data_IF_156177095415
#
_entry.id   IF_156177095415
#
_cell.length_a   1.000
_cell.length_b   1.000
_cell.length_c   1.000
_cell.angle_alpha   90.00
_cell.angle_beta   90.00
_cell.angle_gamma   90.00
#
_symmetry.space_group_name_H-M   'P 1'
#
loop_
_entity.id
_entity.type
_entity.pdbx_description
1 polymer ?
#
# COMPACT_ATOMS: atom_id res chain seq x y z
N UNK A 1 3.37 -5.69 -27.52
CA UNK A 1 2.80 -6.72 -27.17
C UNK A 1 3.17 -6.25 -26.87
N UNK A 2 3.51 -6.05 -26.49
CA UNK A 2 3.65 -6.12 -26.02
C UNK A 2 4.14 -6.45 -25.72
N UNK A 3 4.82 -6.27 -25.24
CA UNK A 3 5.32 -6.26 -25.38
C UNK A 3 5.50 -7.80 -25.00
N UNK A 4 5.20 -7.53 -25.12
CA UNK A 4 5.26 -9.23 -25.57
C UNK A 4 5.43 -9.26 -26.23
N UNK A 5 4.80 -8.74 -27.07
CA UNK A 5 5.58 -9.15 -28.50
C UNK A 5 6.12 -7.82 -28.20
N UNK A 6 6.51 -7.05 -28.02
CA UNK A 6 7.21 -6.72 -28.49
C UNK A 6 8.33 -7.38 -27.71
N UNK A 7 8.29 -7.77 -27.07
CA UNK A 7 9.49 -8.34 -26.33
C UNK A 7 9.49 -9.22 -27.27
N UNK A 8 8.71 -9.81 -27.49
CA UNK A 8 8.93 -11.24 -27.97
C UNK A 8 9.20 -10.99 -29.06
N UNK A 9 9.35 -10.03 -29.87
CA UNK A 9 9.86 -10.33 -31.09
C UNK A 9 11.07 -9.33 -30.44
N UNK A 10 11.06 -9.15 -30.43
CA UNK A 10 11.89 -8.66 -30.13
C UNK A 10 12.58 -9.16 -29.23
N UNK A 11 12.41 -9.91 -28.79
CA UNK A 11 12.82 -9.99 -28.20
C UNK A 11 13.68 -11.10 -29.04
N UNK A 12 13.64 -11.55 -29.76
CA UNK A 12 13.75 -12.05 -30.73
C UNK A 12 15.39 -12.06 -30.32
N UNK A 13 15.67 -11.47 -30.88
CA UNK A 13 16.92 -11.92 -31.66
C UNK A 13 17.51 -10.94 -30.66
N UNK A 14 16.74 -10.01 -30.27
CA UNK A 14 17.61 -9.34 -29.88
C UNK A 14 16.96 -8.76 -28.31
N UNK A 15 16.53 -9.80 -28.26
CA UNK A 15 15.77 -9.23 -26.76
C UNK A 15 16.67 -9.42 -26.03
N UNK A 16 17.26 -9.59 -25.79
CA UNK A 16 18.23 -10.02 -24.24
C UNK A 16 19.25 -8.77 -25.10
N UNK A 17 20.01 -8.72 -26.19
CA UNK A 17 20.82 -7.41 -26.87
C UNK A 17 20.60 -6.43 -26.59
N UNK A 18 18.93 -5.93 -26.60
CA UNK A 18 18.49 -4.81 -26.29
C UNK A 18 18.21 -4.53 -24.71
N UNK A 19 17.84 -5.08 -24.14
CA UNK A 19 17.86 -4.97 -22.72
C UNK A 19 19.13 -4.68 -22.40
N UNK A 20 19.93 -5.92 -22.43
CA UNK A 20 21.59 -5.38 -22.16
C UNK A 20 22.03 -3.45 -22.48
N UNK A 21 22.26 -3.29 -24.01
CA UNK A 21 22.13 -2.50 -24.43
C UNK A 21 21.84 -0.99 -24.06
N UNK A 22 20.47 -0.76 -23.32
CA UNK A 22 19.64 -0.11 -22.81
C UNK A 22 19.71 0.45 -21.62
N UNK A 23 20.25 -1.01 -20.91
CA UNK A 23 21.16 -0.84 -19.57
C UNK A 23 19.33 -1.46 -18.51
N UNK A 24 18.80 -1.64 -19.29
CA UNK A 24 17.20 -2.36 -18.99
C UNK A 24 17.16 -3.91 -17.54
N UNK A 25 16.73 -3.09 -16.87
CA UNK A 25 16.59 -4.38 -16.14
C UNK A 25 15.05 -5.40 -15.66
N UNK A 26 14.71 -6.51 -16.39
CA UNK A 26 13.37 -6.96 -16.21
C UNK A 26 13.25 -7.55 -14.82
N UNK A 27 13.59 -7.53 -13.58
CA UNK A 27 13.11 -7.47 -12.60
C UNK A 27 13.10 -6.43 -11.97
N UNK A 28 13.60 -5.61 -12.22
CA UNK A 28 12.95 -3.75 -12.04
C UNK A 28 11.71 -3.63 -12.32
N UNK A 29 11.65 -3.96 -14.03
CA UNK A 29 10.12 -3.17 -14.56
C UNK A 29 9.13 -4.33 -13.77
N UNK A 30 9.62 -5.63 -13.79
CA UNK A 30 8.05 -5.98 -13.43
C UNK A 30 7.91 -5.74 -11.34
N UNK A 31 8.47 -5.34 -11.08
CA UNK A 31 8.52 -4.71 -9.83
C UNK A 31 7.80 -3.38 -9.83
N UNK A 32 8.15 -2.65 -11.02
CA UNK A 32 7.26 -1.50 -11.18
C UNK A 32 6.13 -1.71 -11.94
N UNK A 33 6.31 -2.55 -12.50
CA UNK A 33 4.42 -2.90 -12.96
C UNK A 33 3.34 -3.42 -11.46
N UNK A 34 4.42 -4.37 -10.65
CA UNK A 34 3.53 -4.47 -9.33
C UNK A 34 3.25 -3.66 -8.84
N UNK A 35 3.83 -3.01 -8.56
CA UNK A 35 3.54 -1.78 -7.25
C UNK A 35 2.81 -1.12 -7.75
N UNK A 36 2.71 -0.76 -9.16
CA UNK A 36 1.43 0.43 -9.44
C UNK A 36 0.35 -0.36 -9.90
N UNK A 37 0.26 -1.77 -9.32
CA UNK A 37 -1.36 -2.34 -9.19
C UNK A 37 -1.82 -2.27 -7.61
N UNK A 38 -0.39 -1.97 -6.85
CA UNK A 38 -1.17 -1.81 -5.83
C UNK A 38 -0.93 -0.60 -4.93
N UNK A 39 -2.30 0.72 -4.91
CA UNK A 39 -2.16 1.55 -5.01
C UNK A 39 -2.41 2.13 -3.19
N UNK A 40 -2.65 1.33 -2.58
CA UNK A 40 -2.97 1.01 -1.38
C UNK A 40 -1.91 0.37 -0.28
N UNK A 41 -1.75 1.38 1.09
CA UNK A 41 -0.71 0.59 2.08
C UNK A 41 -1.94 0.34 3.38
N UNK A 42 -1.27 -0.92 3.95
CA UNK A 42 -1.88 -1.38 5.35
C UNK A 42 -1.10 -1.21 6.64
N UNK A 43 -1.34 -0.57 7.31
CA UNK A 43 -0.37 -0.68 8.40
C UNK A 43 -0.99 -0.86 9.64
N UNK A 44 -0.82 -1.03 10.82
CA UNK A 44 -1.71 -1.19 11.99
C UNK A 44 -1.30 -0.79 13.42
N UNK A 45 -2.34 -1.20 13.84
CA UNK A 45 -2.29 0.05 15.76
C UNK A 45 -2.63 -0.73 16.28
N UNK A 46 -1.98 -0.57 17.37
CA UNK A 46 -1.86 -1.05 18.86
C UNK A 46 -3.80 -0.92 19.74
N UNK A 47 -4.03 0.23 19.08
CA UNK A 47 -5.32 0.27 19.73
C UNK A 47 -5.82 2.22 19.98
N UNK A 48 -5.17 2.99 20.83
CA UNK A 48 -5.51 4.39 20.98
C UNK A 48 -5.25 5.11 20.01
N UNK A 49 -4.24 5.04 19.46
CA UNK A 49 -3.63 5.85 18.38
C UNK A 49 -3.92 5.80 17.04
N UNK A 50 -5.16 4.77 16.38
CA UNK A 50 -6.32 4.91 15.39
C UNK A 50 -6.99 6.21 15.67
N UNK A 51 -7.40 6.29 16.96
CA UNK A 51 -9.00 7.31 17.06
C UNK A 51 -8.36 8.72 16.65
N UNK A 52 -7.34 9.07 18.01
CA UNK A 52 -6.66 9.86 18.04
C UNK A 52 -5.66 10.61 16.78
N UNK A 53 -5.17 9.93 15.79
CA UNK A 53 -4.21 9.99 15.03
C UNK A 53 -5.03 10.01 13.78
N UNK A 54 -5.33 9.16 13.13
CA UNK A 54 -5.81 8.39 11.68
C UNK A 54 -7.49 9.28 11.98
N UNK A 55 -7.94 8.93 12.76
CA UNK A 55 -9.40 9.33 13.20
C UNK A 55 -9.28 11.36 13.35
N UNK A 56 -8.73 11.78 13.66
CA UNK A 56 -8.12 12.89 13.89
C UNK A 56 -8.74 14.29 13.33
N UNK A 57 -8.90 15.62 14.06
CA UNK A 57 -9.18 16.75 13.04
C UNK A 57 -8.87 16.97 11.84
N UNK A 58 -9.92 17.47 10.52
CA UNK A 58 -9.69 17.75 9.28
C UNK A 58 -7.84 18.03 9.12
N UNK A 59 -7.65 18.73 9.62
CA UNK A 59 -6.17 19.35 9.47
C UNK A 59 -4.57 18.43 10.05
N UNK A 60 -5.06 17.71 11.30
CA UNK A 60 -4.61 17.18 12.14
C UNK A 60 -4.19 15.60 11.60
N UNK A 61 -5.15 14.84 10.63
CA UNK A 61 -5.47 13.57 10.57
C UNK A 61 -4.46 13.15 9.85
N UNK A 62 -3.74 12.47 10.22
CA UNK A 62 -2.43 11.76 9.27
C UNK A 62 -2.13 10.61 10.20
N UNK A 63 -0.95 9.73 9.80
CA UNK A 63 -0.96 8.53 10.17
C UNK A 63 1.37 8.04 10.42
N UNK A 64 1.25 7.60 11.15
CA UNK A 64 3.24 7.38 11.40
C UNK A 64 3.29 6.38 12.26
N UNK A 65 4.74 5.81 12.69
CA UNK A 65 5.45 5.90 11.31
C UNK A 65 5.16 5.23 9.71
N UNK A 66 5.44 5.62 9.10
CA UNK A 66 4.93 5.35 7.91
C UNK A 66 6.52 4.38 7.09
N UNK A 67 6.96 3.00 7.20
CA UNK A 67 7.62 3.00 6.68
C UNK A 67 7.69 1.64 5.24
N UNK A 68 7.55 2.73 4.22
CA UNK A 68 7.26 2.33 2.96
C UNK A 68 8.76 2.40 2.06
N UNK A 69 8.66 1.68 1.05
CA UNK A 69 9.89 2.13 0.72
C UNK A 69 9.47 3.02 -0.57
N UNK A 70 10.90 3.67 -1.51
CA UNK A 70 10.38 4.81 -2.20
C UNK A 70 9.52 4.07 -3.27
N UNK A 71 10.08 3.35 -3.70
CA UNK A 71 9.23 2.36 -5.16
C UNK A 71 7.65 1.92 -5.06
N UNK A 72 7.31 1.73 -3.91
CA UNK A 72 5.97 1.69 -3.57
C UNK A 72 5.25 2.80 -3.05
N UNK A 73 5.93 3.84 -2.59
CA UNK A 73 5.55 5.47 -2.13
C UNK A 73 5.14 6.25 -3.15
N UNK A 74 5.66 6.04 -4.34
CA UNK A 74 5.40 6.74 -5.58
C UNK A 74 3.89 6.18 -6.49
N UNK A 75 3.73 5.41 -5.51
CA UNK A 75 2.30 4.96 -6.51
C UNK A 75 1.20 4.64 -5.20
N UNK A 76 1.50 4.98 -4.47
CA UNK A 76 0.36 5.27 -3.52
C UNK A 76 -0.57 5.94 -3.26
N UNK A 77 -1.81 5.81 -3.09
CA UNK A 77 -2.64 6.63 -2.88
C UNK A 77 -3.93 6.66 -1.73
N UNK A 78 -3.50 5.52 -1.57
CA UNK A 78 -4.30 5.27 -0.39
C UNK A 78 -4.19 4.70 1.22
N UNK A 79 -4.27 4.51 2.01
CA UNK A 79 -3.75 4.32 4.18
C UNK A 79 -4.99 3.74 4.58
N UNK A 80 -4.88 2.36 4.58
CA UNK A 80 -6.04 1.98 5.54
C UNK A 80 -5.08 1.22 7.05
N UNK A 81 -5.50 1.18 8.29
CA UNK A 81 -5.28 0.88 9.23
C UNK A 81 -5.85 -0.58 9.97
N UNK A 82 -5.14 -1.50 10.11
CA UNK A 82 -5.86 -2.86 10.71
C UNK A 82 -5.53 -2.37 12.47
N UNK A 83 -6.70 -2.39 13.30
CA UNK A 83 -6.92 -1.61 14.01
C UNK A 83 -7.32 -2.81 15.37
N UNK A 84 -6.03 -2.95 16.47
CA UNK A 84 -5.88 -4.35 16.88
C UNK A 84 -7.30 -4.06 17.85
N UNK A 85 -6.77 -4.95 18.59
CA UNK A 85 -8.13 -5.85 19.85
C UNK A 85 -8.67 -4.26 20.33
N UNK A 86 -10.20 -4.29 20.81
CA UNK A 86 -11.20 -4.95 20.81
C UNK A 86 -11.60 -5.02 19.25
N UNK A 87 -11.07 -4.27 18.37
CA UNK A 87 -11.87 -3.63 17.22
C UNK A 87 -11.19 -4.83 16.62
N UNK A 88 -9.95 -5.45 15.73
CA UNK A 88 -9.75 -6.24 15.25
C UNK A 88 -9.90 -6.24 13.76
N UNK A 89 -10.07 -5.48 13.18
CA UNK A 89 -10.73 -4.97 11.35
C UNK A 89 -9.92 -3.62 11.15
N UNK A 90 -9.89 -4.14 9.94
CA UNK A 90 -9.88 -2.71 9.14
C UNK A 90 -10.67 -2.10 8.79
N UNK A 91 -10.85 -0.79 9.46
CA UNK A 91 -12.57 -0.58 9.08
C UNK A 91 -12.79 0.67 8.63
N UNK A 92 -11.73 1.60 8.36
CA UNK A 92 -11.33 3.30 7.75
C UNK A 92 -10.50 2.94 6.65
N UNK A 93 -10.42 3.85 5.62
CA UNK A 93 -9.06 4.23 4.87
C UNK A 93 -8.98 5.94 4.50
N UNK A 94 -8.35 6.38 4.30
CA UNK A 94 -7.63 7.85 3.73
C UNK A 94 -7.16 8.19 2.40
N UNK A 95 -7.48 8.73 1.51
CA UNK A 95 -6.69 9.40 0.67
C UNK A 95 -5.17 9.97 0.69
N UNK A 96 -4.44 9.34 0.41
CA UNK A 96 -3.09 10.01 0.69
C UNK A 96 -2.81 11.50 0.20
N UNK A 97 -2.38 12.74 1.09
CA UNK A 97 -1.59 13.81 0.43
C UNK A 97 -0.21 13.22 -0.07
N UNK A 98 0.32 13.39 0.83
CA UNK A 98 1.60 12.98 0.65
C UNK A 98 2.25 12.24 1.92
N UNK A 99 3.76 11.94 2.08
CA UNK A 99 4.65 11.82 2.73
C UNK A 99 5.50 12.71 2.77
N UNK A 100 5.84 13.04 4.13
CA UNK A 100 7.04 14.11 4.92
C UNK A 100 7.89 13.11 5.50
N UNK A 101 9.02 13.08 5.68
CA UNK A 101 10.17 12.51 6.47
C UNK A 101 10.03 13.42 7.48
N UNK A 102 10.42 13.33 8.99
CA UNK A 102 10.62 14.13 9.76
C UNK A 102 12.36 13.35 10.44
N UNK A 103 12.91 14.07 10.41
CA UNK A 103 14.17 14.18 10.77
C UNK A 103 14.29 13.77 12.31
N UNK A 104 13.78 14.17 13.35
CA UNK A 104 14.01 14.16 14.88
C UNK A 104 13.17 13.25 14.53
N UNK A 105 12.60 12.63 14.32
CA UNK A 105 11.57 11.18 14.68
C UNK A 105 12.34 10.19 13.37
N UNK A 106 13.19 10.16 12.68
CA UNK A 106 13.48 9.21 12.00
C UNK A 106 12.56 8.40 11.26
N UNK A 107 11.29 8.76 10.83
CA UNK A 107 10.22 8.39 9.92
C UNK A 107 9.34 9.45 9.15
N UNK A 108 8.64 8.50 8.16
CA UNK A 108 7.66 9.78 7.36
C UNK A 108 6.59 9.43 8.05
N UNK A 109 5.87 10.53 7.97
CA UNK A 109 4.30 10.91 8.68
C UNK A 109 3.43 11.12 7.11
N UNK A 110 2.47 10.23 6.99
CA UNK A 110 1.57 10.29 6.19
C UNK A 110 0.56 11.08 6.32
N UNK A 111 0.28 12.30 5.29
CA UNK A 111 -0.73 13.16 5.76
C UNK A 111 -1.66 12.72 4.60
N UNK A 112 -3.15 12.91 5.34
CA UNK A 112 -4.15 12.42 4.40
C UNK A 112 -4.71 13.57 3.60
N UNK A 113 -5.28 13.86 2.41
CA UNK A 113 -6.04 14.46 1.81
C UNK A 113 -7.42 14.92 1.50
N UNK A 114 -7.92 14.27 2.56
CA UNK A 114 -9.22 14.27 2.82
C UNK A 114 -9.16 13.37 4.31
N UNK A 115 -11.22 13.58 4.82
CA UNK A 115 -11.21 13.09 6.16
C UNK A 115 -11.09 11.32 5.62
N UNK A 116 -10.71 10.83 6.86
CA UNK A 116 -10.82 9.19 6.67
C UNK A 116 -12.30 8.46 6.10
N UNK A 117 -12.47 7.32 4.95
CA UNK A 117 -14.08 7.30 4.85
C UNK A 117 -14.00 5.65 5.43
N UNK A 118 -14.77 5.42 5.96
CA UNK A 118 -15.86 3.86 6.50
C UNK A 118 -15.39 2.87 5.13
N UNK A 119 -15.05 2.40 5.39
CA UNK A 119 -15.46 0.99 4.83
C UNK A 119 -16.46 0.65 4.52
N UNK A 120 -17.12 0.06 3.31
CA UNK A 120 -18.59 -0.53 3.79
C UNK A 120 -18.59 -1.95 4.27
N UNK A 121 -17.49 -2.38 4.52
CA UNK A 121 -17.61 -3.48 5.96
C UNK A 121 -16.15 -3.79 6.10
N UNK A 122 -16.34 -3.73 7.43
CA UNK A 122 -14.96 -4.52 8.28
C UNK A 122 -14.34 -5.52 8.31
N UNK A 123 -12.95 -5.50 7.50
CA UNK A 123 -12.60 -6.34 7.52
C UNK A 123 -11.71 -7.22 8.52
N UNK A 124 -12.31 -8.26 8.74
CA UNK A 124 -11.40 -8.81 9.65
C UNK A 124 -10.70 -9.51 9.35
N UNK A 125 -9.33 -10.42 10.65
CA UNK A 125 -8.10 -11.29 10.32
C UNK A 125 -8.85 -12.35 8.92
N UNK A 126 -10.15 -12.98 9.25
CA UNK A 126 -10.58 -14.55 8.74
C UNK A 126 -8.91 -15.52 9.43
N UNK A 127 -8.99 -15.92 8.24
CA UNK A 127 -7.69 -17.36 8.96
C UNK A 127 -6.64 -16.82 9.11
N UNK A 128 -6.08 -15.76 8.73
CA UNK A 128 -4.95 -15.00 9.01
C UNK A 128 -4.43 -14.52 10.44
N UNK A 129 -3.52 -14.84 11.09
CA UNK A 129 -3.05 -14.56 12.69
C UNK A 129 -3.01 -13.11 12.86
N UNK A 130 -3.11 -12.52 14.06
CA UNK A 130 -3.30 -11.55 14.56
C UNK A 130 -2.01 -10.53 14.45
N UNK A 131 -0.63 -11.08 14.60
CA UNK A 131 0.45 -10.20 13.71
C UNK A 131 0.79 -10.30 12.36
N UNK A 132 -0.66 -10.69 11.44
CA UNK A 132 -0.58 -10.55 9.89
C UNK A 132 0.25 -9.15 9.43
N UNK A 133 -0.39 -8.69 10.15
CA UNK A 133 -0.87 -6.64 9.89
C UNK A 133 0.57 -6.07 10.51
N UNK A 134 1.77 -6.87 11.14
CA UNK A 134 2.96 -6.24 11.61
C UNK A 134 3.75 -6.04 9.97
N UNK A 135 4.08 -4.70 9.76
CA UNK A 135 4.68 -3.94 9.36
C UNK A 135 3.53 -3.69 7.81
N UNK A 136 4.27 -3.13 6.94
CA UNK A 136 3.57 -2.53 6.02
C UNK A 136 3.04 -4.10 5.04
N UNK A 137 1.67 -3.68 4.58
CA UNK A 137 1.01 -4.52 3.70
C UNK A 137 0.18 -3.48 2.51
N UNK A 138 0.52 -4.37 1.40
CA UNK A 138 -0.20 -3.03 -0.08
C UNK A 138 -1.37 -3.95 -0.72
N UNK A 139 -1.97 -3.16 -1.58
CA UNK A 139 -3.01 -3.85 -2.08
C UNK A 139 -3.83 -2.89 -2.76
N UNK A 140 -4.78 -2.96 -3.61
CA UNK A 140 -5.94 -2.03 -4.27
C UNK A 140 -6.36 -1.41 -3.11
N UNK A 141 -7.23 -0.26 -3.39
CA UNK A 141 -8.81 -0.28 -2.83
C UNK A 141 -9.77 -1.00 -3.14
N UNK A 142 -9.82 -1.13 -4.72
CA UNK A 142 -10.88 -1.97 -4.92
C UNK A 142 -10.69 -3.22 -4.23
N UNK A 143 -9.80 -4.02 -3.80
CA UNK A 143 -9.68 -5.27 -3.34
C UNK A 143 -10.24 -5.10 -2.05
N UNK A 144 -10.16 -3.94 -1.43
CA UNK A 144 -10.47 -3.41 0.10
C UNK A 144 -11.44 -3.51 0.14
N UNK A 145 -12.47 -2.73 -0.82
CA UNK A 145 -13.60 -2.54 -0.68
C UNK A 145 -14.71 -3.60 -0.91
N UNK A 146 -14.03 -4.42 -1.81
CA UNK A 146 -14.96 -6.14 -1.72
C UNK A 146 -14.71 -6.71 -1.08
N UNK A 147 -13.80 -6.85 0.16
CA UNK A 147 -13.74 -7.70 0.61
C UNK A 147 -14.63 -7.88 2.28
N UNK A 148 -14.38 -8.64 2.98
CA UNK A 148 -15.05 -8.78 4.05
C UNK A 148 -14.06 -9.32 5.16
N UNK A 149 -13.05 -10.40 4.93
CA UNK A 149 -11.51 -10.03 5.51
C UNK A 149 -10.46 -10.69 5.01
N UNK A 150 -9.32 -10.44 6.10
CA UNK A 150 -8.33 -10.35 5.07
C UNK A 150 -8.04 -11.51 3.51
N UNK A 151 -8.63 -12.49 3.91
CA UNK A 151 -8.37 -13.72 3.19
C UNK A 151 -9.02 -13.53 1.54
N UNK A 152 -9.92 -12.13 1.66
CA UNK A 152 -10.35 -11.78 0.13
C UNK A 152 -9.62 -10.80 -0.07
N UNK A 153 -8.44 -10.52 0.61
CA UNK A 153 -7.89 -9.13 -0.21
C UNK A 153 -6.48 -9.88 -0.78
N UNK A 154 -6.38 -8.97 -1.70
CA UNK A 154 -5.46 -9.19 -2.30
C UNK A 154 -3.89 -8.65 -2.39
N UNK A 155 -2.98 -9.47 -2.03
CA UNK A 155 -1.81 -8.78 -1.72
C UNK A 155 -0.57 -8.46 -2.33
N UNK A 156 -0.36 -7.62 -2.60
CA UNK A 156 0.96 -7.53 -3.65
C UNK A 156 2.54 -7.73 -2.52
#
# INVERSE_FOLDING_TARGET
>A
MLIEEAIDKFIGESEEFLMSEHGINVEELLEENQAEKYDTVIFSSSGRGFEETFLGEEETACWYPCRVSENREKNLKYIAIYRGRPISAITHYAKIEKFIYDEEKGYKVCHFASQPIELPNKIKLGSKDSCFFIGAKYTSLESLLNATTADDVVFG
#
